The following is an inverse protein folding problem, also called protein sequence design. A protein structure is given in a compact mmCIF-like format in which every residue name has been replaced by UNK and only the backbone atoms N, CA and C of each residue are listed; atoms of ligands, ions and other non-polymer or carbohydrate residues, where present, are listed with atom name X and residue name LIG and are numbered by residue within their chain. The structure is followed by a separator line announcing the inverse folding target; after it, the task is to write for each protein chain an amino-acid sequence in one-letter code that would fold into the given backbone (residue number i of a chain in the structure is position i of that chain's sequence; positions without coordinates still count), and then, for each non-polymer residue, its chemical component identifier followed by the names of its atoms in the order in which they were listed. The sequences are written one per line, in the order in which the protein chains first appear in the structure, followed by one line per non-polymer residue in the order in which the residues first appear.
data_IF_351179585453
#
_entry.id   IF_351179585453
#
_cell.length_a   1.000
_cell.length_b   1.000
_cell.length_c   1.000
_cell.angle_alpha   90.00
_cell.angle_beta   90.00
_cell.angle_gamma   90.00
#
_symmetry.space_group_name_H-M   'P 1'
#
loop_
_entity.id
_entity.type
_entity.pdbx_description
1 polymer ?
#
# COMPACT_ATOMS: atom_id res chain seq x y z
N UNK A 1 -2.11 34.07 27.32
CA UNK A 1 -2.28 33.97 26.29
C UNK A 1 -2.88 32.73 25.92
N UNK A 2 -3.55 32.50 25.59
CA UNK A 2 -4.10 31.26 25.68
C UNK A 2 -3.82 29.91 24.67
N UNK A 3 -2.20 29.09 24.87
CA UNK A 3 -1.71 28.42 24.07
C UNK A 3 -3.23 27.95 22.55
N UNK A 4 -2.49 28.38 21.65
CA UNK A 4 -3.87 28.11 20.46
C UNK A 4 -3.24 26.52 20.30
N UNK A 5 -4.23 25.77 20.79
CA UNK A 5 -4.14 24.34 20.68
C UNK A 5 -3.88 23.55 18.90
N UNK A 6 -2.64 23.22 18.99
CA UNK A 6 -2.26 22.67 17.31
C UNK A 6 -2.97 21.47 17.16
N UNK A 7 -3.74 21.55 16.23
CA UNK A 7 -4.23 20.16 15.65
C UNK A 7 -3.39 18.64 15.75
N UNK A 8 -4.13 17.71 15.10
CA UNK A 8 -3.12 16.46 16.02
C UNK A 8 -3.01 15.73 14.19
N UNK A 9 -1.96 15.89 13.63
CA UNK A 9 -2.09 14.46 12.70
C UNK A 9 -1.79 12.98 12.86
N UNK A 10 -3.04 12.60 12.02
CA UNK A 10 -3.17 10.51 12.12
C UNK A 10 -3.07 10.52 11.17
N UNK A 11 -1.90 9.51 10.89
CA UNK A 11 -1.50 8.55 9.80
C UNK A 11 -2.87 7.08 9.86
N UNK A 12 -3.59 6.99 9.09
CA UNK A 12 -4.73 5.87 9.20
C UNK A 12 -4.31 5.04 8.20
N UNK A 13 -4.49 3.43 8.79
CA UNK A 13 -4.02 2.64 7.76
C UNK A 13 -5.50 2.24 7.51
N UNK A 14 -6.42 2.08 6.70
CA UNK A 14 -7.60 1.43 5.84
C UNK A 14 -7.24 0.06 6.00
N UNK A 15 -6.23 -0.67 5.75
CA UNK A 15 -6.53 -1.57 5.25
C UNK A 15 -6.08 -2.14 4.08
N UNK A 16 -6.20 -3.78 3.46
CA UNK A 16 -6.24 -4.17 2.17
C UNK A 16 -7.31 -3.53 0.95
N UNK A 17 -8.31 -3.13 1.89
CA UNK A 17 -9.41 -3.11 0.71
C UNK A 17 -11.08 -3.56 1.50
N UNK A 18 -10.84 -4.76 2.12
CA UNK A 18 -12.17 -4.92 2.92
C UNK A 18 -12.57 -3.71 4.12
N UNK A 19 -13.50 -3.39 3.93
CA UNK A 19 -13.70 -2.44 4.69
C UNK A 19 -14.22 -2.98 6.36
N UNK A 20 -14.26 -4.40 6.53
CA UNK A 20 -14.23 -4.90 7.63
C UNK A 20 -12.62 -5.56 8.30
N UNK A 21 -12.11 -5.17 7.60
CA UNK A 21 -10.70 -5.48 7.86
C UNK A 21 -10.11 -3.98 8.56
N UNK A 22 -11.03 -3.09 8.55
CA UNK A 22 -10.69 -1.48 9.48
C UNK A 22 -10.15 -2.56 10.72
N UNK A 23 -8.94 -1.63 11.40
CA UNK A 23 -8.73 -1.77 12.85
C UNK A 23 -10.01 -0.96 14.02
N UNK A 24 -10.16 -1.15 15.12
CA UNK A 24 -11.00 -0.42 15.63
C UNK A 24 -10.97 0.96 16.33
N UNK A 25 -9.24 1.15 16.07
CA UNK A 25 -8.61 2.45 16.42
C UNK A 25 -8.86 3.55 15.39
N UNK A 26 -8.66 2.62 14.28
CA UNK A 26 -8.26 3.42 12.93
C UNK A 26 -10.27 3.89 12.81
N UNK A 27 -11.05 2.98 12.80
CA UNK A 27 -12.26 3.15 12.78
C UNK A 27 -12.87 4.17 14.21
N UNK A 28 -12.44 4.13 14.99
CA UNK A 28 -12.50 5.73 16.15
C UNK A 28 -11.86 6.88 15.43
N UNK A 29 -10.88 6.88 14.89
CA UNK A 29 -10.31 8.39 14.65
C UNK A 29 -10.75 8.88 13.48
N UNK A 30 -11.84 7.62 12.77
CA UNK A 30 -12.38 9.05 11.68
C UNK A 30 -13.43 9.22 11.93
N UNK A 31 -14.16 8.60 13.13
CA UNK A 31 -15.32 8.93 13.78
C UNK A 31 -14.85 10.57 14.55
N UNK A 32 -13.89 10.71 15.04
CA UNK A 32 -13.17 12.01 15.58
C UNK A 32 -12.64 12.84 14.91
N UNK A 33 -12.34 12.51 13.34
CA UNK A 33 -11.42 13.33 12.53
C UNK A 33 -12.32 14.74 12.07
N UNK A 34 -11.38 15.77 12.29
CA UNK A 34 -12.42 16.95 11.54
C UNK A 34 -11.87 17.40 9.88
N UNK A 35 -11.13 16.96 9.86
CA UNK A 35 -10.72 16.66 8.31
C UNK A 35 -10.22 15.26 7.80
N UNK A 36 -10.49 14.44 6.46
CA UNK A 36 -9.49 13.52 5.78
C UNK A 36 -9.54 13.62 4.71
N UNK A 37 -7.70 13.68 4.99
CA UNK A 37 -6.81 14.11 3.89
C UNK A 37 -7.01 12.55 3.35
N UNK A 38 -6.58 12.24 1.71
CA UNK A 38 -6.71 11.47 0.91
C UNK A 38 -5.88 11.49 -0.60
N UNK A 39 -5.22 10.42 -0.49
CA UNK A 39 -4.14 10.34 -2.25
C UNK A 39 -5.29 10.14 -3.19
N UNK A 40 -5.21 10.65 -4.21
CA UNK A 40 -5.71 10.27 -5.69
C UNK A 40 -4.74 10.79 -6.90
N UNK A 41 -5.05 9.88 -7.96
CA UNK A 41 -4.56 10.65 -9.36
C UNK A 41 -5.45 11.56 -9.23
N UNK A 42 -5.08 12.29 -10.07
CA UNK A 42 -5.93 13.88 -11.10
C UNK A 42 -6.45 13.55 -11.76
N UNK A 43 -8.18 13.63 -11.93
CA UNK A 43 -8.99 12.91 -12.68
C UNK A 43 -9.71 10.96 -12.04
N UNK A 44 -9.10 10.83 -11.12
CA UNK A 44 -9.45 9.24 -10.49
C UNK A 44 -10.14 9.44 -8.88
N UNK A 45 -10.58 8.37 -8.21
CA UNK A 45 -10.82 7.87 -7.00
C UNK A 45 -10.07 7.72 -6.18
N UNK A 46 -10.06 8.07 -5.12
CA UNK A 46 -9.30 7.42 -4.19
C UNK A 46 -9.66 6.15 -3.41
N UNK A 47 -8.98 4.88 -3.83
CA UNK A 47 -9.26 3.74 -3.14
C UNK A 47 -9.53 4.09 -1.42
N UNK A 48 -8.62 4.12 -1.19
CA UNK A 48 -8.53 4.44 0.44
C UNK A 48 -9.17 5.13 0.74
N UNK A 49 -9.98 5.99 0.31
CA UNK A 49 -11.72 6.83 0.52
C UNK A 49 -12.70 5.90 0.26
N UNK A 50 -12.60 5.17 -0.70
CA UNK A 50 -14.10 4.37 -0.98
C UNK A 50 -13.86 3.35 -0.07
N UNK A 51 -12.77 2.91 0.86
CA UNK A 51 -13.17 1.70 1.91
C UNK A 51 -13.67 2.15 3.27
N UNK A 52 -13.52 3.73 3.30
CA UNK A 52 -13.93 4.32 4.50
C UNK A 52 -15.28 5.10 4.25
N UNK A 53 -15.54 5.10 3.25
CA UNK A 53 -16.80 6.33 3.13
C UNK A 53 -18.22 6.00 3.90
N UNK A 54 -18.24 4.61 4.23
CA UNK A 54 -19.46 4.68 5.02
C UNK A 54 -18.86 5.72 6.55
N UNK A 55 -17.67 5.59 6.49
CA UNK A 55 -17.58 6.53 8.09
C UNK A 55 -17.67 8.34 7.90
N UNK A 56 -17.82 8.21 6.88
CA UNK A 56 -18.25 10.27 6.24
C UNK A 56 -18.85 10.30 7.13
N UNK A 57 -18.41 11.74 7.82
CA UNK A 57 -20.15 12.49 7.88
C UNK A 57 -20.46 14.05 7.31
N UNK A 58 -21.46 14.40 7.40
CA UNK A 58 -21.72 15.62 6.36
C UNK A 58 -20.99 16.78 6.91
N UNK A 59 -20.33 16.98 8.06
CA UNK A 59 -19.65 18.11 8.52
C UNK A 59 -17.80 17.84 8.86
N UNK A 60 -18.11 16.72 7.52
CA UNK A 60 -16.40 16.37 7.95
C UNK A 60 -15.51 17.15 6.21
N UNK A 61 -14.52 17.55 6.54
CA UNK A 61 -13.77 18.30 5.34
C UNK A 61 -13.39 17.44 4.59
N UNK A 62 -13.12 17.23 3.32
CA UNK A 62 -12.78 16.15 2.65
C UNK A 62 -11.09 17.09 1.81
N UNK A 63 -10.11 16.20 2.09
CA UNK A 63 -8.85 16.82 1.39
C UNK A 63 -8.71 16.28 0.25
N UNK A 64 -8.75 16.82 -0.61
CA UNK A 64 -8.34 15.16 -1.63
C UNK A 64 -6.58 15.74 -2.36
N UNK A 65 -5.68 14.77 -2.15
CA UNK A 65 -4.30 15.05 -2.56
C UNK A 65 -3.98 14.72 -3.67
N UNK A 66 -4.17 15.26 -4.48
CA UNK A 66 -3.88 14.79 -6.24
C UNK A 66 -3.09 14.66 -6.74
N UNK A 67 -2.07 13.92 -7.15
CA UNK A 67 -0.63 13.36 -7.70
C UNK A 67 -1.05 13.94 -9.06
N UNK A 68 -0.03 15.08 -9.59
CA UNK A 68 0.01 15.71 -10.90
C UNK A 68 0.14 14.34 -12.03
N UNK A 69 1.12 13.55 -11.51
CA UNK A 69 1.77 12.54 -12.43
C UNK A 69 2.01 11.60 -11.65
N UNK A 70 1.89 9.91 -12.70
CA UNK A 70 2.12 8.73 -11.75
C UNK A 70 3.03 7.50 -12.17
N UNK A 71 2.25 7.38 -14.12
CA UNK A 71 3.60 6.27 -14.66
C UNK A 71 3.64 7.29 -16.25
N UNK A 72 3.17 8.36 -16.78
CA UNK A 72 3.41 9.38 -17.48
C UNK A 72 4.69 9.40 -17.87
N UNK A 73 5.58 9.98 -17.33
CA UNK A 73 7.05 10.34 -17.26
C UNK A 73 7.94 8.92 -16.42
N UNK A 74 8.68 8.75 -16.97
CA UNK A 74 9.84 7.98 -15.86
C UNK A 74 10.29 7.90 -14.60
N UNK A 75 10.58 7.26 -13.46
CA UNK A 75 10.23 7.86 -12.26
C UNK A 75 12.19 7.94 -11.69
N UNK A 76 12.75 7.77 -13.09
CA UNK A 76 13.99 8.50 -12.85
C UNK A 76 14.73 9.93 -13.41
N UNK A 77 13.05 10.07 -14.07
CA UNK A 77 13.75 11.29 -15.30
C UNK A 77 13.38 12.41 -14.23
N UNK A 78 13.92 13.54 -14.32
CA UNK A 78 14.33 14.91 -13.21
C UNK A 78 13.25 15.33 -12.99
N UNK A 79 11.84 16.06 -14.63
CA UNK A 79 10.92 16.29 -14.27
C UNK A 79 9.76 15.42 -13.55
N UNK A 80 10.10 14.19 -13.31
CA UNK A 80 9.09 12.81 -12.27
C UNK A 80 9.28 13.64 -11.41
N UNK A 81 10.65 13.31 -10.93
CA UNK A 81 11.04 13.72 -9.24
C UNK A 81 10.69 15.24 -8.92
N UNK A 82 11.15 16.10 -9.47
CA UNK A 82 10.53 17.80 -9.50
C UNK A 82 9.18 17.70 -8.90
N UNK A 83 8.17 17.17 -9.88
CA UNK A 83 6.86 17.36 -9.93
C UNK A 83 6.24 16.42 -8.43
N UNK A 84 6.68 15.29 -8.45
CA UNK A 84 6.34 14.65 -7.09
C UNK A 84 6.85 15.24 -5.91
N UNK A 85 8.38 15.34 -5.46
CA UNK A 85 8.77 16.87 -4.60
C UNK A 85 7.74 17.47 -4.11
N UNK A 86 7.33 18.67 -5.07
CA UNK A 86 6.56 19.90 -5.18
C UNK A 86 4.69 19.49 -4.91
N UNK A 87 5.13 18.35 -5.64
CA UNK A 87 3.23 17.77 -5.28
C UNK A 87 3.18 17.07 -3.53
N UNK A 88 4.47 16.71 -2.93
CA UNK A 88 4.24 16.03 -1.68
C UNK A 88 4.41 17.65 -0.86
N UNK A 89 5.28 18.71 -0.93
CA UNK A 89 5.53 20.06 -0.31
C UNK A 89 4.03 20.95 0.06
N UNK A 90 3.76 20.84 -1.19
CA UNK A 90 2.26 21.66 -1.33
C UNK A 90 1.09 20.59 -0.39
N UNK A 91 1.12 19.28 -0.39
CA UNK A 91 0.30 18.84 0.16
C UNK A 91 0.82 18.57 1.84
N UNK A 92 1.52 18.52 2.30
CA UNK A 92 2.02 19.03 3.45
C UNK A 92 1.81 20.19 4.01
N UNK A 93 1.65 21.74 3.39
CA UNK A 93 1.38 22.98 3.84
C UNK A 93 0.08 22.32 3.55
N UNK A 94 -0.70 22.22 2.43
CA UNK A 94 -2.22 22.24 2.95
C UNK A 94 -2.35 21.38 4.05
N UNK A 95 -2.37 20.19 4.08
CA UNK A 95 -2.35 19.33 5.91
C UNK A 95 -2.11 20.51 7.20
N UNK A 96 -0.50 21.20 6.93
CA UNK A 96 -0.56 21.89 8.20
C UNK A 96 -1.41 23.38 8.28
N UNK A 97 -2.03 24.05 7.53
CA UNK A 97 -2.90 24.23 7.40
C UNK A 97 -4.04 24.43 8.27
N UNK A 98 -4.55 23.31 8.17
CA UNK A 98 -5.58 22.71 9.26
C UNK A 98 -5.21 22.47 10.22
N UNK A 99 -3.87 21.64 10.24
CA UNK A 99 -3.29 21.36 11.63
C UNK A 99 -3.07 22.62 12.30
N UNK A 100 -2.91 23.84 12.07
CA UNK A 100 -2.01 25.15 12.36
C UNK A 100 -3.89 25.68 12.84
N UNK A 101 -4.68 25.39 12.24
CA UNK A 101 -6.60 25.43 13.18
C UNK A 101 -6.45 25.33 13.95
N UNK A 102 -6.09 24.55 14.45
CA UNK A 102 -6.52 23.27 15.62
C UNK A 102 -7.03 21.81 15.14
N UNK A 103 -7.11 21.16 14.01
CA UNK A 103 -8.20 20.57 13.52
C UNK A 103 -7.23 18.87 13.77
N UNK A 104 -8.28 17.99 13.97
CA UNK A 104 -7.88 16.87 13.91
C UNK A 104 -7.59 16.29 12.09
N UNK A 105 -6.63 15.95 11.71
CA UNK A 105 -6.41 15.43 10.71
C UNK A 105 -6.16 14.31 10.24
N UNK A 106 -7.07 13.39 9.98
CA UNK A 106 -6.90 11.96 9.37
C UNK A 106 -6.62 11.78 8.04
N UNK A 107 -5.29 10.98 7.49
CA UNK A 107 -4.81 10.89 6.42
C UNK A 107 -4.69 9.61 6.18
N UNK A 108 -5.58 9.23 5.00
CA UNK A 108 -5.98 7.96 4.87
C UNK A 108 -4.58 7.20 4.04
N UNK A 109 -4.13 5.92 4.44
CA UNK A 109 -3.19 5.15 3.22
C UNK A 109 -3.94 4.04 3.53
N UNK A 110 -3.71 2.94 2.07
CA UNK A 110 -4.35 2.06 1.85
C UNK A 110 -2.88 1.14 2.42
N UNK A 111 -3.65 0.00 3.03
CA UNK A 111 -2.55 -1.28 3.83
C UNK A 111 -2.15 -0.60 4.75
N UNK A 112 -1.39 0.01 5.30
CA UNK A 112 -0.26 0.58 6.36
C UNK A 112 -0.13 1.50 5.96
N UNK A 113 0.39 2.71 6.92
CA UNK A 113 0.52 4.37 6.26
C UNK A 113 2.08 4.11 5.94
N UNK A 114 2.91 3.30 6.91
CA UNK A 114 4.57 3.59 6.40
C UNK A 114 5.12 2.32 5.92
N UNK A 115 4.12 1.67 4.91
CA UNK A 115 4.81 0.50 4.21
C UNK A 115 4.81 0.90 2.74
N UNK A 116 5.12 1.28 1.84
CA UNK A 116 4.78 1.64 0.66
C UNK A 116 3.75 2.71 0.08
N UNK A 117 3.64 3.18 1.34
CA UNK A 117 2.04 4.08 1.00
C UNK A 117 2.63 5.71 1.12
N UNK A 118 1.46 6.56 0.90
CA UNK A 118 2.07 8.25 0.42
C UNK A 118 2.38 8.87 1.82
N UNK A 119 1.25 8.40 2.80
CA UNK A 119 1.31 9.13 4.03
C UNK A 119 3.08 9.28 4.60
N UNK A 120 3.67 8.27 4.61
CA UNK A 120 5.43 8.53 5.03
C UNK A 120 5.59 9.93 4.74
N UNK A 121 5.91 10.33 2.98
CA UNK A 121 5.88 11.59 3.22
C UNK A 121 5.56 12.74 3.56
N UNK A 122 4.32 12.52 3.71
CA UNK A 122 3.76 13.89 4.88
C UNK A 122 4.49 14.31 6.05
N UNK A 123 4.42 12.41 6.90
CA UNK A 123 4.66 11.66 8.48
C UNK A 123 6.12 12.65 8.38
N UNK A 124 7.41 12.23 7.63
CA UNK A 124 8.36 13.06 7.62
C UNK A 124 8.68 14.90 7.72
N UNK A 125 8.07 15.30 6.93
CA UNK A 125 7.40 16.70 7.01
C UNK A 125 6.46 17.13 8.02
N UNK A 126 5.45 16.84 8.50
CA UNK A 126 5.26 17.42 9.80
C UNK A 126 4.84 16.48 11.19
N UNK A 127 5.84 15.30 11.13
CA UNK A 127 5.72 15.11 12.47
C UNK A 127 6.39 15.75 13.67
N UNK A 128 7.16 16.25 13.14
CA UNK A 128 8.35 17.58 14.04
C UNK A 128 7.56 18.29 14.47
N UNK A 129 6.51 18.89 13.93
CA UNK A 129 5.98 20.57 13.65
C UNK A 129 4.61 20.59 14.25
N UNK A 130 3.86 19.30 14.20
CA UNK A 130 2.47 18.96 15.14
C UNK A 130 2.76 17.27 15.93
N UNK A 131 1.91 17.23 16.77
CA UNK A 131 1.20 16.08 17.58
C UNK A 131 0.85 15.09 16.05
N UNK A 132 1.70 14.03 16.63
CA UNK A 132 1.33 13.05 15.67
C UNK A 132 1.43 11.98 15.95
N UNK A 133 0.27 10.96 15.76
CA UNK A 133 -0.07 9.51 15.62
C UNK A 133 -0.20 8.55 14.32
N UNK A 134 0.91 7.66 14.34
CA UNK A 134 0.42 6.78 13.28
C UNK A 134 -0.72 5.25 14.01
N UNK A 135 -1.87 5.06 13.13
CA UNK A 135 -2.57 3.70 13.45
C UNK A 135 -2.49 2.83 12.56
N UNK A 136 -1.90 1.28 12.29
CA UNK A 136 -1.29 0.81 11.39
C UNK A 136 -2.51 -0.02 11.21
N UNK A 137 -2.47 -0.75 9.64
CA UNK A 137 -3.77 -0.99 8.87
C UNK A 137 -2.66 -2.36 8.82
N UNK A 138 -4.25 -3.37 8.07
CA UNK A 138 -3.56 -4.64 7.80
C UNK A 138 -2.95 -4.73 6.89
N UNK A 139 -1.69 -5.24 5.80
CA UNK A 139 -1.11 -4.53 4.89
C UNK A 139 -1.69 -5.60 3.32
N UNK A 140 -1.51 -5.01 2.69
CA UNK A 140 -2.03 -6.06 1.45
C UNK A 140 -1.45 -7.41 1.26
N UNK A 141 -0.46 -7.39 1.10
CA UNK A 141 0.00 -8.98 1.60
C UNK A 141 -0.66 -9.65 2.37
N UNK A 142 -1.27 -9.48 3.29
CA UNK A 142 -1.93 -10.03 4.79
C UNK A 142 -3.10 -10.35 4.19
N UNK A 143 -3.92 -9.57 3.54
CA UNK A 143 -5.00 -9.91 3.07
C UNK A 143 -5.22 -11.18 2.02
N UNK A 144 -3.94 -10.40 1.19
CA UNK A 144 -4.19 -11.30 -0.25
C UNK A 144 -3.69 -13.37 0.04
N UNK A 145 -2.72 -13.13 1.40
CA UNK A 145 -2.22 -14.63 1.43
C UNK A 145 -3.06 -15.35 2.63
N UNK A 146 -4.41 -14.40 3.41
CA UNK A 146 -5.29 -14.57 3.65
C UNK A 146 -6.62 -15.18 3.30
N UNK A 147 -6.75 -14.47 2.12
CA UNK A 147 -7.71 -15.00 1.49
C UNK A 147 -7.57 -15.72 0.52
N UNK A 148 -5.92 -16.07 -0.23
CA UNK A 148 -5.81 -17.22 -0.50
C UNK A 148 -5.80 -18.59 0.24
N UNK A 149 -5.64 -18.39 1.82
CA UNK A 149 -5.48 -19.56 2.44
C UNK A 149 -3.96 -20.10 2.81
N UNK A 150 -2.73 -19.19 1.84
CA UNK A 150 -1.62 -19.75 1.68
C UNK A 150 -0.79 -19.24 3.21
N UNK A 151 -0.21 -20.19 3.64
CA UNK A 151 0.99 -19.85 4.81
C UNK A 151 2.05 -19.68 4.23
N UNK A 152 2.60 -18.60 4.55
CA UNK A 152 3.83 -18.15 3.57
C UNK A 152 5.00 -18.22 4.31
N UNK A 153 5.07 -18.15 5.79
CA UNK A 153 6.08 -18.55 6.14
C UNK A 153 5.99 -19.60 7.31
N UNK A 154 7.03 -20.11 7.93
CA UNK A 154 7.18 -20.87 8.85
C UNK A 154 8.63 -21.20 9.55
N UNK A 155 8.98 -21.11 10.84
CA UNK A 155 9.73 -21.25 11.48
C UNK A 155 11.02 -20.20 10.87
N UNK A 156 12.45 -20.42 10.27
CA UNK A 156 13.22 -19.92 9.79
C UNK A 156 12.89 -19.35 8.56
N UNK A 157 12.15 -19.06 7.92
CA UNK A 157 11.48 -19.32 6.67
C UNK A 157 11.85 -17.53 6.26
N UNK A 158 12.94 -17.22 5.85
CA UNK A 158 12.96 -15.55 5.52
C UNK A 158 11.68 -15.50 4.64
N UNK A 159 11.49 -14.20 4.76
CA UNK A 159 10.30 -13.38 3.79
C UNK A 159 11.10 -11.80 3.25
N UNK A 160 10.95 -11.84 1.78
CA UNK A 160 11.42 -11.45 1.36
C UNK A 160 10.27 -10.22 0.79
N UNK A 161 10.50 -8.87 0.80
CA UNK A 161 9.28 -8.12 -0.25
C UNK A 161 9.98 -6.96 -0.64
N UNK A 162 9.52 -7.29 -2.34
CA UNK A 162 10.21 -6.86 -3.72
C UNK A 162 9.36 -6.21 -4.23
N UNK A 163 9.72 -5.02 -4.63
CA UNK A 163 9.05 -3.82 -5.26
C UNK A 163 9.35 -4.85 -7.33
N UNK A 164 8.08 -5.14 -7.78
CA UNK A 164 8.88 -5.19 -9.07
C UNK A 164 8.90 -4.60 -10.08
N UNK A 165 9.31 -3.57 -9.68
CA UNK A 165 9.83 -2.16 -10.45
C UNK A 165 11.38 -2.60 -10.31
N UNK A 166 11.89 -3.42 -9.56
CA UNK A 166 13.80 -3.57 -9.55
C UNK A 166 14.07 -4.30 -11.17
N UNK A 167 15.44 -4.47 -11.05
CA UNK A 167 15.78 -5.25 -12.64
C UNK A 167 15.56 -6.48 -12.05
N UNK A 168 15.83 -6.80 -13.27
CA UNK A 168 15.45 -8.56 -13.42
C UNK A 168 16.65 -8.91 -12.62
N UNK A 169 17.63 -8.74 -12.90
CA UNK A 169 19.19 -9.64 -12.28
C UNK A 169 18.35 -9.01 -10.40
N UNK A 170 18.38 -8.16 -10.22
CA UNK A 170 18.28 -7.98 -8.67
C UNK A 170 16.91 -8.86 -8.02
N UNK A 171 15.83 -8.86 -8.86
CA UNK A 171 14.48 -9.76 -8.55
C UNK A 171 14.95 -11.48 -8.27
N UNK A 172 15.83 -11.72 -9.40
CA UNK A 172 16.18 -13.09 -9.59
C UNK A 172 17.10 -13.78 -8.39
N UNK A 173 18.39 -12.97 -8.35
CA UNK A 173 18.97 -13.01 -7.24
C UNK A 173 18.64 -12.97 -6.09
N UNK A 174 17.68 -12.16 -5.73
CA UNK A 174 16.65 -12.29 -3.61
C UNK A 174 16.11 -13.16 -3.55
N UNK A 175 15.22 -13.63 -5.06
CA UNK A 175 14.58 -14.26 -4.89
C UNK A 175 15.00 -15.93 -4.92
N UNK A 176 16.27 -16.56 -5.34
CA UNK A 176 16.77 -17.41 -4.88
C UNK A 176 17.72 -17.56 -3.37
N UNK A 177 17.61 -16.17 -3.01
CA UNK A 177 17.98 -16.28 -1.65
C UNK A 177 17.46 -15.79 -0.80
N UNK A 178 16.25 -15.87 -0.90
CA UNK A 178 15.06 -16.21 0.15
C UNK A 178 14.22 -17.77 0.16
N UNK A 179 13.05 -17.76 1.04
CA UNK A 179 12.32 -18.86 1.33
C UNK A 179 10.66 -18.45 0.77
N UNK A 180 10.62 -17.39 1.38
CA UNK A 180 9.62 -16.80 1.01
C UNK A 180 9.40 -15.36 0.32
N UNK A 181 8.08 -14.89 -0.28
CA UNK A 181 8.69 -13.48 -1.18
C UNK A 181 7.26 -13.02 -1.41
N UNK A 182 6.97 -11.87 -0.92
CA UNK A 182 5.71 -11.38 -1.73
C UNK A 182 6.73 -10.26 -2.71
N UNK A 183 5.90 -10.16 -4.45
CA UNK A 183 5.84 -9.04 -5.10
C UNK A 183 5.07 -8.16 -5.10
N UNK A 184 5.74 -6.94 -4.96
CA UNK A 184 4.78 -5.76 -5.18
C UNK A 184 4.82 -4.90 -6.12
N UNK A 185 3.64 -3.91 -6.75
CA UNK A 185 3.49 -3.27 -7.92
C UNK A 185 4.05 -4.12 -9.49
N UNK A 186 3.08 -5.36 -9.48
CA UNK A 186 3.13 -6.15 -10.44
C UNK A 186 2.63 -5.52 -11.65
N UNK A 187 1.62 -4.78 -12.12
CA UNK A 187 1.25 -4.03 -13.29
C UNK A 187 2.00 -4.23 -14.94
N UNK A 188 2.60 -3.43 -15.06
CA UNK A 188 3.62 -3.88 -16.14
C UNK A 188 4.92 -4.78 -16.18
N UNK A 189 5.03 -4.76 -15.08
CA UNK A 189 6.30 -5.84 -14.53
C UNK A 189 5.98 -7.08 -14.40
N UNK A 190 5.05 -7.74 -14.35
CA UNK A 190 4.44 -9.09 -14.50
C UNK A 190 5.50 -9.81 -15.29
N UNK A 191 5.55 -9.51 -16.80
CA UNK A 191 6.18 -10.77 -18.16
C UNK A 191 7.74 -10.46 -17.38
N UNK A 192 8.81 -9.60 -16.33
CA UNK A 192 9.94 -9.49 -16.05
C UNK A 192 10.18 -10.60 -15.07
N UNK A 193 8.78 -10.17 -14.03
CA UNK A 193 8.56 -11.14 -12.78
C UNK A 193 8.19 -12.39 -12.94
N UNK A 194 7.73 -12.73 -14.00
CA UNK A 194 7.58 -14.17 -14.50
C UNK A 194 9.25 -14.86 -15.13
N UNK A 195 9.91 -14.22 -15.50
CA UNK A 195 11.10 -14.84 -15.28
C UNK A 195 12.22 -14.68 -14.59
N UNK A 196 11.91 -13.79 -13.67
CA UNK A 196 13.07 -13.73 -12.70
C UNK A 196 12.93 -14.66 -11.67
N UNK A 197 11.36 -15.13 -11.52
CA UNK A 197 10.72 -16.41 -11.17
C UNK A 197 11.22 -17.64 -11.31
N UNK A 198 11.00 -17.82 -13.02
CA UNK A 198 11.23 -19.31 -13.20
C UNK A 198 13.19 -19.09 -13.19
N UNK A 199 14.04 -17.60 -13.61
CA UNK A 199 15.47 -18.41 -13.28
C UNK A 199 15.78 -18.62 -11.84
N UNK A 200 15.07 -18.12 -10.93
CA UNK A 200 14.83 -18.53 -9.32
C UNK A 200 14.27 -20.23 -9.16
N UNK A 201 13.49 -20.57 -10.00
CA UNK A 201 13.05 -21.76 -10.02
C UNK A 201 11.89 -22.10 -8.90
N UNK A 202 11.32 -20.82 -9.00
CA UNK A 202 9.76 -20.84 -7.70
C UNK A 202 8.29 -20.32 -8.59
N UNK A 203 8.40 -20.31 -10.44
CA UNK A 203 7.33 -19.76 -10.85
C UNK A 203 6.30 -20.70 -10.26
N UNK A 204 6.77 -21.83 -10.39
CA UNK A 204 5.53 -23.30 -10.13
C UNK A 204 4.88 -23.33 -8.86
N UNK A 205 5.53 -22.51 -7.82
CA UNK A 205 5.31 -22.02 -6.76
C UNK A 205 4.16 -20.88 -6.27
N UNK A 206 4.73 -19.51 -7.31
CA UNK A 206 4.25 -18.33 -6.86
C UNK A 206 2.83 -18.44 -7.75
N UNK A 207 1.86 -17.69 -6.49
CA UNK A 207 0.23 -17.36 -6.43
C UNK A 207 0.74 -16.02 -7.10
N UNK A 208 -0.08 -15.67 -8.17
CA UNK A 208 -0.87 -14.59 -8.61
C UNK A 208 -2.41 -13.80 -8.00
N UNK A 209 -2.31 -12.80 -7.06
CA UNK A 209 -2.94 -12.28 -6.63
C UNK A 209 -3.47 -10.95 -6.90
N UNK A 210 -4.67 -10.55 -7.07
CA UNK A 210 -5.20 -9.19 -7.54
C UNK A 210 -6.51 -8.98 -6.88
N UNK A 211 -6.75 -7.75 -6.92
CA UNK A 211 -7.41 -7.15 -5.49
C UNK A 211 -7.88 -7.73 -4.68
N UNK A 212 -7.07 -8.49 -3.96
CA UNK A 212 -6.85 -9.08 -2.79
C UNK A 212 -8.38 -9.59 -2.14
N UNK A 213 -8.23 -8.50 -1.13
CA UNK A 213 -9.70 -8.73 -0.15
C UNK A 213 -10.84 -7.43 -0.45
N UNK A 214 -10.56 -6.95 -2.12
CA UNK A 214 -11.32 -6.17 -2.54
C UNK A 214 -12.80 -6.94 -2.97
N UNK A 215 -13.85 -6.33 -4.07
CA UNK A 215 -15.19 -7.14 -4.89
C UNK A 215 -13.90 -7.14 -5.96
N UNK A 216 -14.34 -8.92 -6.47
CA UNK A 216 -14.03 -8.92 -7.76
C UNK A 216 -12.20 -9.33 -7.26
N UNK A 217 -11.88 -9.68 -5.92
CA UNK A 217 -10.78 -10.76 -6.08
C UNK A 217 -10.34 -12.43 -6.94
N UNK A 218 -9.19 -11.93 -7.73
CA UNK A 218 -8.74 -13.36 -7.97
C UNK A 218 -7.24 -13.61 -7.67
N UNK A 219 -7.02 -14.75 -7.69
CA UNK A 219 -6.61 -15.86 -7.51
C UNK A 219 -5.68 -17.21 -8.12
N UNK A 220 -4.77 -17.00 -8.60
CA UNK A 220 -4.42 -18.28 -9.15
C UNK A 220 -2.80 -18.52 -9.15
N UNK A 221 -2.37 -19.78 -9.70
CA UNK A 221 -0.86 -20.00 -9.85
C UNK A 221 -0.35 -18.86 -10.73
N UNK A 222 0.72 -18.51 -10.73
CA UNK A 222 1.09 -17.46 -11.56
C UNK A 222 1.84 -18.65 -12.76
N UNK A 223 2.17 -19.55 -12.68
CA UNK A 223 2.42 -20.76 -13.97
C UNK A 223 1.12 -20.64 -14.74
N UNK A 224 -0.13 -20.54 -14.10
CA UNK A 224 -1.74 -21.14 -15.08
C UNK A 224 -1.70 -19.88 -15.80
N UNK A 225 -1.38 -18.57 -15.47
CA UNK A 225 -2.32 -17.37 -16.06
C UNK A 225 -1.72 -17.33 -17.44
N UNK A 226 -2.53 -17.14 -17.98
CA UNK A 226 -2.32 -16.86 -19.89
C UNK A 226 -1.81 -15.99 -19.70
N UNK A 227 -1.77 -14.73 -19.34
CA UNK A 227 -1.19 -13.23 -19.89
C UNK A 227 -0.44 -12.69 -18.96
N UNK A 228 -0.29 -11.65 -19.50
CA UNK A 228 0.63 -10.59 -18.47
C UNK A 228 0.21 -9.38 -18.67
N UNK A 229 -0.99 -9.40 -18.25
CA UNK A 229 -1.94 -8.14 -17.41
C UNK A 229 -2.05 -8.12 -16.02
N UNK A 230 -1.70 -7.39 -15.20
CA UNK A 230 -2.48 -7.12 -14.37
C UNK A 230 -2.22 -6.08 -13.24
N UNK A 231 -3.52 -5.82 -12.93
CA UNK A 231 -4.04 -4.57 -12.55
C UNK A 231 -3.27 -3.90 -11.62
N UNK A 232 -3.35 -2.18 -11.03
CA UNK A 232 -2.42 -1.64 -9.91
C UNK A 232 -2.37 -2.31 -8.82
N UNK A 233 -3.68 -3.19 -8.58
CA UNK A 233 -3.97 -3.65 -7.46
C UNK A 233 -3.85 -5.56 -7.63
N UNK A 234 -2.13 -5.65 -7.74
CA UNK A 234 -2.05 -6.94 -8.15
C UNK A 234 -0.21 -7.23 -7.51
N UNK A 235 -0.42 -8.52 -6.68
CA UNK A 235 0.69 -9.20 -5.96
C UNK A 235 1.34 -10.41 -6.21
N UNK A 236 2.60 -11.04 -6.38
CA UNK A 236 2.49 -12.15 -6.60
C UNK A 236 3.38 -12.93 -5.10
N UNK A 237 3.08 -13.80 -4.91
CA UNK A 237 3.19 -14.49 -2.80
C UNK A 237 3.67 -15.55 -3.94
N UNK A 238 4.97 -16.06 -2.74
CA UNK A 238 6.17 -17.30 -2.62
C UNK A 238 5.82 -17.72 -1.78
N UNK A 239 5.43 -18.81 -0.80
CA UNK A 239 5.79 -19.46 0.23
C UNK A 239 7.05 -19.89 0.34
N UNK A 240 7.51 -20.13 1.61
CA UNK A 240 8.84 -20.79 2.33
C UNK A 240 8.02 -21.77 2.66
N UNK A 241 7.37 -22.35 2.87
CA UNK A 241 7.15 -23.73 3.51
C UNK A 241 7.16 -24.45 2.61
N UNK A 242 7.86 -25.41 1.90
CA UNK A 242 8.04 -26.19 0.95
C UNK A 242 8.11 -27.56 1.18
N UNK A 243 7.73 -27.90 2.66
CA UNK A 243 7.56 -28.90 3.57
C UNK A 243 6.56 -29.12 3.97
N UNK A 244 5.19 -28.54 3.21
CA UNK A 244 3.94 -28.66 3.77
C UNK A 244 3.45 -30.30 4.53
N UNK A 245 2.57 -30.47 5.47
CA UNK A 245 2.22 -31.66 5.49
C UNK A 245 1.06 -32.22 4.79
N UNK A 246 1.10 -33.03 4.58
CA UNK A 246 -0.14 -33.45 3.64
C UNK A 246 0.15 -33.02 2.03
N UNK A 247 0.77 -32.17 1.41
CA UNK A 247 1.46 -31.77 0.39
C UNK A 247 1.81 -33.20 -0.07
N UNK A 248 1.02 -33.94 -1.15
CA UNK A 248 1.47 -34.87 -1.81
C UNK A 248 2.53 -34.08 -2.97
N UNK A 249 3.93 -34.81 -3.00
CA UNK A 249 4.90 -34.40 -4.10
C UNK A 249 4.85 -34.39 -5.51
#
# INVERSE_FOLDING_TARGET
MNAILKGRLVGVGTGPGDPELLTLKAARALAEADVVAYFAKRGNNSNARAIVEARFRPDMIELPLLYPVTTEIDKDHDDYRAQISDFYEQSAEQVAEHLGAGRMVAVLSEGDPLFYGSYMHLHVRLAHRFPTEVIPGITAMSGCWSTTGLPIVQGDDVLTVLPGTMSEFELTRRLADTDAAVIMKVGRNLPKIRRALEAAGKLTKAVYVERGTMPGSVSMRLAEKPDDKAPYFAIVLVAGWSARPGAKA
#
